data_IF_123040950674
#
_entry.id   IF_123040950674
#
_cell.length_a   1.000
_cell.length_b   1.000
_cell.length_c   1.000
_cell.angle_alpha   90.00
_cell.angle_beta   90.00
_cell.angle_gamma   90.00
#
_symmetry.space_group_name_H-M   'P 1'
#
loop_
_entity.id
_entity.type
_entity.pdbx_description
1 polymer ?
#
# COMPACT_ATOMS: atom_id res chain seq x y z
N UNK A 1 -17.25 10.71 6.90
CA UNK A 1 -16.22 10.94 7.85
C UNK A 1 -14.88 10.33 7.71
N UNK A 2 -13.60 11.37 7.88
CA UNK A 2 -12.60 10.42 7.07
C UNK A 2 -11.67 9.30 8.07
N UNK A 3 -11.05 8.46 8.19
CA UNK A 3 -10.39 7.85 9.13
C UNK A 3 -9.38 8.58 9.83
N UNK A 4 -8.88 8.77 10.88
CA UNK A 4 -8.26 9.80 11.95
C UNK A 4 -6.66 9.56 11.45
N UNK A 5 -6.20 8.35 10.61
CA UNK A 5 -4.96 8.34 10.20
C UNK A 5 -4.64 9.02 9.08
N UNK A 6 -5.53 8.48 7.97
CA UNK A 6 -5.33 9.36 6.55
C UNK A 6 -5.68 10.35 6.55
N UNK A 7 -4.47 11.61 5.96
CA UNK A 7 -4.94 12.91 5.90
C UNK A 7 -4.00 12.81 4.22
N UNK A 8 -4.62 13.47 3.39
CA UNK A 8 -4.86 13.83 1.90
C UNK A 8 -3.85 12.12 1.50
N UNK A 9 -4.75 11.04 1.29
CA UNK A 9 -4.35 10.05 0.86
C UNK A 9 -2.86 9.69 1.61
N UNK A 10 -2.31 10.25 2.63
CA UNK A 10 -0.78 10.08 3.49
C UNK A 10 -1.13 9.53 4.70
N UNK A 11 -0.93 8.09 4.78
CA UNK A 11 -1.03 6.88 5.99
C UNK A 11 0.00 7.65 7.03
N UNK A 12 -1.04 8.17 8.55
CA UNK A 12 0.33 8.28 9.93
C UNK A 12 -0.43 7.63 10.40
N UNK A 13 0.69 6.93 11.11
CA UNK A 13 0.57 6.43 12.42
C UNK A 13 -0.03 7.21 13.79
N UNK A 14 -0.71 6.29 14.47
CA UNK A 14 -0.99 7.16 15.30
C UNK A 14 -0.30 8.04 16.06
N UNK A 15 -0.36 9.15 16.80
CA UNK A 15 1.07 9.50 18.13
C UNK A 15 0.90 8.72 18.95
N UNK A 16 0.21 7.83 19.50
CA UNK A 16 0.22 6.95 20.65
C UNK A 16 1.47 5.90 20.70
N UNK A 17 1.61 5.54 19.23
CA UNK A 17 2.34 4.51 18.66
C UNK A 17 3.81 5.46 18.36
N UNK A 18 4.13 6.68 18.82
CA UNK A 18 5.55 7.39 18.52
C UNK A 18 6.39 6.92 18.77
N UNK A 19 7.61 7.11 18.55
CA UNK A 19 9.16 6.06 19.34
C UNK A 19 9.10 4.87 19.18
N UNK A 20 7.97 4.09 18.86
CA UNK A 20 8.33 2.86 18.83
C UNK A 20 9.06 2.43 17.35
N UNK A 21 9.84 1.30 17.64
CA UNK A 21 10.35 0.65 16.11
C UNK A 21 9.78 0.45 14.95
N UNK A 22 10.54 0.41 13.55
CA UNK A 22 9.28 -0.22 13.00
C UNK A 22 9.01 -1.54 12.89
N UNK A 23 9.63 -2.74 13.15
CA UNK A 23 8.79 -3.85 13.81
C UNK A 23 7.94 -4.18 15.10
N UNK A 24 7.51 -3.01 15.44
CA UNK A 24 6.56 -3.10 16.49
C UNK A 24 5.37 -2.06 15.93
N UNK A 25 5.96 -1.16 14.78
CA UNK A 25 4.70 -0.38 13.44
C UNK A 25 3.74 -1.29 12.55
N UNK A 26 5.20 -2.53 11.70
CA UNK A 26 4.73 -2.94 10.85
C UNK A 26 4.71 -4.81 11.46
N UNK A 27 3.82 -5.26 11.52
CA UNK A 27 3.45 -6.64 12.27
C UNK A 27 2.93 -8.20 10.73
N UNK A 28 3.92 -8.41 11.01
CA UNK A 28 2.98 -10.22 10.56
C UNK A 28 1.96 -10.49 10.71
N UNK A 29 1.19 -11.17 9.99
CA UNK A 29 0.02 -11.96 11.32
C UNK A 29 0.54 -13.35 10.97
N UNK A 30 0.42 -14.07 12.07
CA UNK A 30 1.20 -15.67 12.49
C UNK A 30 0.46 -16.45 11.38
N UNK A 31 -1.09 -16.19 10.78
CA UNK A 31 -1.85 -17.27 10.40
C UNK A 31 -1.97 -16.71 8.86
N UNK A 32 -2.03 -15.58 8.69
CA UNK A 32 -2.33 -15.14 7.18
C UNK A 32 -0.74 -14.64 6.70
N UNK A 33 0.04 -14.87 7.12
CA UNK A 33 1.26 -13.90 7.08
C UNK A 33 1.41 -13.05 6.41
N UNK A 34 0.24 -12.00 6.01
CA UNK A 34 0.30 -10.97 5.67
C UNK A 34 0.83 -9.97 6.49
N UNK A 35 1.56 -8.66 5.94
CA UNK A 35 1.77 -7.28 6.55
C UNK A 35 0.57 -6.23 6.83
N UNK A 36 0.47 -6.04 8.36
CA UNK A 36 -0.14 -5.32 8.77
C UNK A 36 0.58 -3.87 9.19
N UNK A 37 -0.68 -2.63 9.14
CA UNK A 37 0.29 -1.43 9.92
C UNK A 37 -0.41 -1.58 11.46
N UNK A 38 0.37 -1.70 12.69
CA UNK A 38 -0.19 -1.45 13.81
C UNK A 38 -1.22 -0.43 14.15
N UNK A 39 -1.95 -0.91 15.20
CA UNK A 39 -3.66 0.03 15.64
C UNK A 39 -3.21 -0.01 16.72
N UNK A 40 -3.88 1.78 16.91
CA UNK A 40 -3.76 1.47 19.03
C UNK A 40 -4.62 1.46 19.28
N UNK A 41 -4.56 1.20 20.58
CA UNK A 41 -5.88 0.91 21.52
C UNK A 41 -7.31 1.52 21.41
N UNK A 42 -6.90 3.17 21.58
CA UNK A 42 -7.87 4.39 21.43
C UNK A 42 -8.50 4.61 19.84
N UNK A 43 -7.95 3.66 19.11
CA UNK A 43 -8.76 4.07 17.56
C UNK A 43 -9.86 2.34 17.96
N UNK A 44 -9.85 1.61 18.56
CA UNK A 44 -10.48 0.47 18.74
C UNK A 44 -11.71 0.11 17.20
N UNK A 45 -10.37 -0.30 16.31
CA UNK A 45 -10.96 -1.55 15.33
C UNK A 45 -11.15 -2.75 15.94
N UNK A 46 -12.09 -2.91 17.17
CA UNK A 46 -12.10 -4.10 18.09
C UNK A 46 -10.18 -5.34 18.39
N UNK A 47 -8.96 -4.72 18.10
CA UNK A 47 -8.02 -5.45 18.50
C UNK A 47 -7.48 -4.38 19.67
N UNK A 48 -7.22 -5.23 20.81
CA UNK A 48 -6.40 -4.94 21.90
C UNK A 48 -4.79 -4.94 21.41
N UNK A 49 -4.24 -3.26 21.44
CA UNK A 49 -2.80 -3.15 21.00
C UNK A 49 -2.07 -4.11 20.33
N UNK A 50 -1.43 -2.81 19.99
CA UNK A 50 0.59 -3.01 19.48
C UNK A 50 1.33 -3.48 20.75
N UNK A 51 1.13 -4.67 21.13
CA UNK A 51 1.52 -5.02 22.01
C UNK A 51 2.52 -6.58 21.86
N UNK A 52 3.35 -7.13 22.28
CA UNK A 52 3.59 -8.67 22.03
C UNK A 52 2.68 -9.75 22.66
N UNK A 53 2.48 -10.08 21.64
CA UNK A 53 1.66 -11.48 22.00
C UNK A 53 0.10 -10.99 21.89
N UNK A 54 -0.47 -10.30 21.49
CA UNK A 54 -1.95 -10.14 21.28
C UNK A 54 -2.44 -10.12 19.34
N UNK A 55 -3.43 -9.98 19.06
CA UNK A 55 -4.17 -10.80 18.10
C UNK A 55 -3.76 -9.42 17.13
N UNK A 56 -3.04 -9.57 15.76
CA UNK A 56 -2.90 -8.46 14.96
C UNK A 56 -4.25 -7.96 14.09
N UNK A 57 -3.74 -6.47 14.06
CA UNK A 57 -4.70 -5.57 13.66
C UNK A 57 -4.93 -6.07 12.13
N UNK A 58 -6.27 -6.76 11.45
CA UNK A 58 -6.30 -6.57 9.97
C UNK A 58 -6.97 -5.34 9.76
N UNK A 59 -6.46 -4.10 9.67
CA UNK A 59 -7.52 -3.60 9.28
C UNK A 59 -6.81 -2.50 8.22
N UNK A 60 -5.56 -2.16 8.64
CA UNK A 60 -4.60 -1.59 7.42
C UNK A 60 -3.79 -2.84 6.93
N UNK A 61 -4.20 -2.89 5.73
CA UNK A 61 -3.19 -4.01 4.89
C UNK A 61 -2.25 -3.31 4.09
N UNK A 62 -0.96 -3.84 4.68
CA UNK A 62 0.38 -2.99 3.83
C UNK A 62 0.35 -3.74 2.07
N UNK A 63 1.10 -3.12 1.43
CA UNK A 63 1.71 -3.86 0.51
C UNK A 63 3.14 -2.93 0.04
N UNK A 64 3.61 -3.37 0.39
CA UNK A 64 5.15 -2.92 -0.15
C UNK A 64 5.84 -3.21 -1.98
N UNK A 65 5.75 -1.87 -2.89
CA UNK A 65 6.20 -2.25 -3.64
C UNK A 65 7.36 -1.57 -4.13
N UNK A 66 8.20 -1.49 -5.41
CA UNK A 66 9.21 -0.68 -6.01
C UNK A 66 9.18 -1.64 -7.22
N UNK A 67 9.46 -0.22 -8.36
CA UNK A 67 9.79 -0.11 -9.23
C UNK A 67 11.09 0.04 -10.21
N UNK A 68 11.34 -0.90 -11.30
CA UNK A 68 13.26 -0.95 -11.52
C UNK A 68 12.79 -0.74 -13.33
N UNK A 69 13.64 -0.18 -13.42
CA UNK A 69 13.84 0.05 -15.14
C UNK A 69 15.22 0.35 -15.59
N UNK A 70 15.80 -0.61 -16.07
CA UNK A 70 17.07 -0.67 -17.04
C UNK A 70 17.18 0.20 -18.10
N UNK A 71 18.16 0.76 -18.28
CA UNK A 71 18.37 1.66 -19.48
C UNK A 71 17.23 2.34 -19.68
N UNK A 72 16.80 3.16 -18.29
CA UNK A 72 15.51 4.33 -17.85
C UNK A 72 15.55 5.17 -18.91
N UNK A 73 14.39 5.23 -20.16
CA UNK A 73 13.72 5.91 -21.32
C UNK A 73 14.50 5.91 -22.48
N UNK A 74 15.53 4.71 -22.33
CA UNK A 74 16.32 4.27 -23.74
C UNK A 74 15.38 3.37 -24.63
N UNK A 75 16.15 3.14 -25.53
CA UNK A 75 15.81 2.08 -26.65
C UNK A 75 16.50 0.56 -26.16
N UNK A 76 15.65 -0.06 -26.27
CA UNK A 76 15.32 -1.67 -25.32
C UNK A 76 15.50 -1.15 -23.90
N UNK A 77 15.04 -0.25 -23.11
CA UNK A 77 14.49 -0.28 -21.36
C UNK A 77 13.48 -1.70 -20.87
N UNK A 78 13.75 -1.97 -19.92
CA UNK A 78 13.04 -3.06 -19.82
C UNK A 78 12.68 -2.55 -18.10
N UNK A 79 11.65 -3.02 -17.69
CA UNK A 79 11.01 -3.09 -16.58
C UNK A 79 10.36 -4.02 -15.81
N UNK A 80 10.73 -3.63 -14.25
CA UNK A 80 10.30 -5.06 -13.50
C UNK A 80 9.44 -4.08 -12.17
N UNK A 81 8.49 -5.24 -11.71
CA UNK A 81 7.81 -4.54 -10.22
C UNK A 81 7.97 -5.46 -9.52
N UNK A 82 8.43 -5.24 -8.21
CA UNK A 82 8.62 -5.93 -6.83
C UNK A 82 7.48 -5.42 -6.22
N UNK A 83 7.09 -6.50 -5.70
CA UNK A 83 5.60 -6.29 -5.39
C UNK A 83 5.64 -7.24 -3.54
N UNK A 84 5.21 -6.97 -2.56
CA UNK A 84 4.83 -8.02 -1.40
C UNK A 84 3.93 -7.83 -0.09
N UNK A 85 2.81 -8.89 0.21
CA UNK A 85 2.04 -8.08 1.18
C UNK A 85 2.59 -9.14 2.31
N UNK A 86 3.82 -10.11 2.10
CA UNK A 86 3.84 -11.08 3.15
C UNK A 86 5.40 -11.96 2.63
N UNK A 87 5.49 -12.45 3.69
CA UNK A 87 7.09 -12.88 3.55
C UNK A 87 6.77 -14.45 2.79
N UNK A 88 5.48 -15.24 2.98
CA UNK A 88 5.55 -16.05 2.07
C UNK A 88 5.41 -15.84 0.95
N UNK A 89 5.89 -16.55 -0.23
CA UNK A 89 5.85 -17.01 -1.55
C UNK A 89 5.02 -16.66 -2.07
N UNK A 90 3.68 -17.09 -1.49
CA UNK A 90 2.64 -16.68 -2.56
C UNK A 90 2.09 -15.05 -2.29
N UNK A 91 2.89 -14.84 -1.57
CA UNK A 91 2.26 -13.30 -0.99
C UNK A 91 3.58 -12.19 -1.97
N UNK A 92 4.53 -12.59 -2.12
CA UNK A 92 5.76 -11.95 -3.50
C UNK A 92 5.50 -12.44 -4.55
N UNK A 93 5.53 -11.11 -5.74
CA UNK A 93 5.34 -10.90 -6.88
C UNK A 93 6.97 -10.25 -7.32
N UNK A 94 7.49 -10.92 -8.10
CA UNK A 94 8.08 -10.46 -9.29
C UNK A 94 7.55 -10.53 -10.87
N UNK A 95 7.58 -9.06 -11.14
CA UNK A 95 6.74 -9.19 -12.83
C UNK A 95 7.31 -8.73 -13.19
N UNK A 96 7.75 -8.90 -14.80
CA UNK A 96 8.00 -7.77 -15.65
C UNK A 96 7.57 -7.02 -16.48
N UNK A 97 7.26 -6.13 -16.92
CA UNK A 97 7.04 -5.29 -17.30
C UNK A 97 7.03 -5.37 -19.19
N UNK A 98 5.39 -5.85 -19.75
CA UNK A 98 5.40 -6.34 -21.34
C UNK A 98 4.47 -4.96 -21.63
N UNK A 99 4.79 -4.62 -23.09
CA UNK A 99 4.07 -3.93 -23.49
C UNK A 99 2.55 -3.99 -23.59
N UNK A 100 2.03 -5.42 -23.04
CA UNK A 100 0.31 -4.70 -22.77
C UNK A 100 0.30 -4.39 -21.14
N UNK A 101 1.02 -4.35 -20.50
CA UNK A 101 1.19 -3.42 -19.18
C UNK A 101 1.10 -1.58 -19.75
N UNK A 102 2.52 -1.97 -20.22
CA UNK A 102 3.17 -0.56 -20.89
C UNK A 102 2.98 -0.03 -22.48
N UNK A 103 1.91 0.08 -22.19
CA UNK A 103 1.77 0.46 -24.03
C UNK A 103 2.21 1.29 -24.65
N UNK A 104 2.36 2.50 -23.77
CA UNK A 104 2.24 3.82 -24.67
C UNK A 104 4.16 4.34 -24.12
N UNK A 105 4.93 4.44 -25.28
CA UNK A 105 6.08 5.57 -24.55
C UNK A 105 6.93 4.24 -24.56
N UNK A 106 8.75 5.30 -24.05
CA UNK A 106 9.47 4.26 -23.98
C UNK A 106 9.60 4.09 -21.91
N UNK A 107 9.75 2.92 -21.99
CA UNK A 107 9.76 2.36 -20.12
C UNK A 107 10.79 3.29 -18.84
N UNK A 108 9.88 3.76 -18.14
CA UNK A 108 11.00 4.39 -17.13
C UNK A 108 10.67 3.98 -15.96
N UNK A 109 11.78 3.98 -15.18
CA UNK A 109 11.35 3.61 -13.40
C UNK A 109 10.41 4.66 -13.18
N UNK A 110 10.20 5.82 -12.73
CA UNK A 110 9.20 6.12 -12.16
C UNK A 110 7.30 5.49 -13.04
N UNK A 111 7.48 5.20 -14.08
CA UNK A 111 6.48 4.31 -14.66
C UNK A 111 6.28 2.88 -14.06
N UNK A 112 7.44 2.77 -13.94
CA UNK A 112 7.65 1.20 -12.97
C UNK A 112 6.96 1.22 -11.86
N UNK A 113 7.20 2.36 -10.87
CA UNK A 113 6.95 2.56 -9.93
C UNK A 113 5.44 2.55 -9.70
N UNK A 114 4.66 3.41 -10.52
CA UNK A 114 3.78 3.51 -10.50
C UNK A 114 2.96 2.07 -11.09
N UNK A 115 2.99 1.42 -12.02
CA UNK A 115 2.47 0.13 -12.27
C UNK A 115 2.63 -0.88 -10.99
N UNK A 116 3.81 -0.94 -10.03
CA UNK A 116 3.74 -1.42 -9.02
C UNK A 116 2.82 -0.68 -8.17
N UNK A 117 3.03 0.27 -7.44
CA UNK A 117 1.88 0.40 -7.00
C UNK A 117 -0.23 -0.03 -7.21
N UNK A 118 0.03 0.49 -8.56
CA UNK A 118 -1.75 -0.42 -9.21
C UNK A 118 -1.39 -2.22 -8.94
N UNK A 119 -0.27 -2.35 -9.35
CA UNK A 119 -0.78 -4.09 -9.58
C UNK A 119 -0.19 -4.32 -8.13
N UNK A 120 0.45 -3.86 -6.96
CA UNK A 120 0.27 -4.54 -6.12
C UNK A 120 -1.74 -4.69 -5.17
N UNK A 121 -1.59 -3.05 -5.49
CA UNK A 121 -3.11 -2.81 -5.03
C UNK A 121 -4.22 -3.78 -5.44
N UNK A 122 -4.20 -4.25 -6.77
CA UNK A 122 -4.97 -5.57 -7.42
C UNK A 122 -4.74 -6.81 -6.62
N UNK A 123 -3.11 -7.02 -6.43
CA UNK A 123 -2.53 -8.18 -5.81
C UNK A 123 -3.81 -8.19 -4.29
N UNK A 124 -3.68 -7.14 -3.33
CA UNK A 124 -3.84 -7.55 -2.50
C UNK A 124 -5.19 -7.65 -2.46
N UNK A 125 -6.29 -7.03 -3.57
CA UNK A 125 -7.39 -7.28 -3.68
C UNK A 125 -8.17 -8.61 -3.89
N UNK A 126 -7.26 -9.43 -4.92
CA UNK A 126 -7.34 -10.71 -5.38
C UNK A 126 -7.35 -11.86 -3.84
N UNK A 127 -6.16 -11.83 -3.33
CA UNK A 127 -5.52 -12.18 -1.99
C UNK A 127 -6.64 -12.54 -0.84
N UNK A 128 -7.59 -10.80 -0.75
CA UNK A 128 -9.05 -10.58 -0.11
C UNK A 128 -9.81 -11.69 -0.30
N UNK A 129 -9.87 -11.62 -2.00
CA UNK A 129 -11.48 -12.06 -2.21
C UNK A 129 -11.04 -13.84 -2.16
N UNK A 130 -10.01 -14.46 -2.71
CA UNK A 130 -9.39 -15.80 -2.36
C UNK A 130 -9.52 -16.19 -1.04
N UNK A 131 -9.46 -15.55 0.02
CA UNK A 131 -9.94 -15.76 1.29
C UNK A 131 -11.63 -15.58 1.81
N UNK A 132 -12.27 -15.54 0.97
CA UNK A 132 -13.34 -15.26 1.56
C UNK A 132 -14.25 -15.99 2.69
N UNK A 133 -14.42 -15.89 3.45
CA UNK A 133 -14.76 -17.28 4.63
C UNK A 133 -14.22 -17.45 5.98
N UNK A 134 -12.56 -16.78 5.86
CA UNK A 134 -12.13 -16.62 7.21
C UNK A 134 -12.38 -15.29 8.24
N UNK A 135 -13.31 -16.21 9.26
CA UNK A 135 -14.17 -15.10 10.02
C UNK A 135 -13.03 -14.75 11.44
N UNK A 136 -12.03 -14.81 11.86
CA UNK A 136 -10.72 -15.00 12.31
C UNK A 136 -9.80 -13.43 11.63
N UNK A 137 -10.04 -13.23 10.61
CA UNK A 137 -9.33 -12.07 10.03
C UNK A 137 -10.03 -11.08 9.65
N UNK A 138 -11.35 -10.93 9.55
CA UNK A 138 -11.93 -9.57 9.27
C UNK A 138 -11.38 -8.81 10.16
N UNK A 139 -11.68 -7.31 9.69
CA UNK A 139 -11.32 -6.20 10.56
C UNK A 139 -12.37 -6.13 11.17
N UNK A 140 -12.12 -5.99 13.09
CA UNK A 140 -13.15 -5.68 14.06
C UNK A 140 -14.06 -4.60 13.81
N UNK A 141 -15.41 -4.93 13.31
CA UNK A 141 -16.42 -4.02 12.94
C UNK A 141 -16.77 -3.32 14.32
N UNK A 142 -16.70 -1.76 14.07
CA UNK A 142 -17.79 -1.28 15.30
C UNK A 142 -19.16 -1.38 14.43
N UNK A 143 -20.40 -1.07 15.21
CA UNK A 143 -21.35 -0.87 14.36
C UNK A 143 -21.88 -0.22 13.35
N UNK A 144 -20.70 0.73 13.28
CA UNK A 144 -21.26 2.70 12.70
C UNK A 144 -19.96 1.91 11.35
N UNK A 145 -19.58 0.86 10.93
CA UNK A 145 -17.88 0.53 10.23
C UNK A 145 -19.10 -0.01 9.12
N UNK A 146 -19.32 0.68 7.80
CA UNK A 146 -19.34 0.06 6.29
C UNK A 146 -18.23 0.42 5.62
N UNK A 147 -17.21 0.45 5.88
CA UNK A 147 -15.73 0.57 5.43
C UNK A 147 -14.56 -0.88 5.79
N UNK A 148 -14.69 -1.66 4.19
CA UNK A 148 -13.80 -2.71 4.97
C UNK A 148 -12.49 -2.41 4.80
N UNK A 149 -10.70 -3.28 4.78
CA UNK A 149 -10.14 -3.16 4.77
C UNK A 149 -9.23 -1.84 4.23
N UNK A 150 -8.52 -1.24 5.12
CA UNK A 150 -7.79 0.04 4.21
C UNK A 150 -6.68 -0.29 3.75
N UNK A 151 -5.97 -0.40 2.42
CA UNK A 151 -5.01 -0.65 1.84
C UNK A 151 -4.09 0.49 1.76
N UNK A 152 -2.84 0.07 2.64
CA UNK A 152 -2.02 1.28 2.90
C UNK A 152 -0.33 0.52 1.61
N UNK A 153 0.11 1.19 0.54
CA UNK A 153 0.51 1.19 -0.43
C UNK A 153 2.07 1.84 0.34
N UNK A 154 3.43 0.88 0.62
CA UNK A 154 4.38 1.62 0.93
C UNK A 154 5.25 1.57 0.26
N UNK A 155 5.59 2.88 -0.16
CA UNK A 155 6.79 2.76 -1.59
C UNK A 155 8.36 3.96 -0.64
N UNK A 156 9.46 4.02 -1.43
CA UNK A 156 10.52 4.85 -1.53
C UNK A 156 10.37 5.40 -2.20
N UNK A 157 9.86 5.33 -3.32
CA UNK A 157 9.64 6.27 -4.47
C UNK A 157 8.51 7.73 -4.14
N UNK A 158 9.93 8.74 -3.87
CA UNK A 158 9.18 10.23 -3.71
C UNK A 158 8.01 10.50 -4.51
N UNK A 159 8.26 10.14 -6.16
CA UNK A 159 7.55 10.39 -7.12
C UNK A 159 6.13 9.71 -6.62
N UNK A 160 6.10 8.37 -6.49
CA UNK A 160 5.13 7.52 -5.86
C UNK A 160 3.98 8.97 -4.66
N UNK A 161 5.08 8.33 -3.73
CA UNK A 161 4.78 9.67 -2.57
C UNK A 161 3.80 10.45 -2.61
N UNK A 162 5.02 11.14 -2.97
CA UNK A 162 4.55 13.08 -3.42
C UNK A 162 3.56 12.99 -4.50
N UNK A 163 3.12 12.33 -5.48
CA UNK A 163 2.61 12.19 -6.87
C UNK A 163 1.22 11.75 -6.22
N UNK A 164 0.75 10.64 -5.15
CA UNK A 164 -0.70 10.84 -5.04
C UNK A 164 -1.18 11.76 -3.75
N UNK A 165 0.17 11.98 -2.71
CA UNK A 165 -0.53 12.93 -1.22
C UNK A 165 -0.39 14.44 -1.52
N UNK A 166 0.26 14.61 -2.65
CA UNK A 166 0.59 16.22 -3.06
C UNK A 166 0.34 16.75 -3.92
N UNK A 167 0.70 16.10 -4.87
CA UNK A 167 0.53 16.86 -6.44
C UNK A 167 -0.91 16.22 -7.01
N UNK A 168 -1.23 14.72 -6.79
CA UNK A 168 -2.67 14.56 -7.51
C UNK A 168 -3.67 15.63 -7.17
N UNK A 169 -4.00 15.66 -5.74
CA UNK A 169 -4.67 16.45 -5.35
C UNK A 169 -4.84 18.13 -6.03
N UNK A 170 -3.40 18.24 -6.36
CA UNK A 170 -3.14 19.98 -6.92
C UNK A 170 -3.55 19.96 -8.68
N UNK A 171 -2.76 18.99 -9.16
CA UNK A 171 -2.93 18.40 -10.78
C UNK A 171 -4.47 18.43 -10.99
N UNK A 172 -5.42 17.86 -10.03
CA UNK A 172 -7.28 17.82 -10.35
C UNK A 172 -7.53 19.03 -9.82
N UNK A 173 -7.41 20.01 -9.40
CA UNK A 173 -7.91 21.21 -9.22
C UNK A 173 -7.45 21.99 -10.06
N UNK A 174 -6.45 21.84 -11.03
CA UNK A 174 -5.87 22.44 -11.61
C UNK A 174 -5.72 22.01 -13.69
N UNK A 175 -6.73 21.08 -13.31
CA UNK A 175 -7.24 20.09 -14.95
C UNK A 175 -6.10 19.17 -15.18
N UNK A 176 -5.36 19.05 -14.40
CA UNK A 176 -4.12 17.69 -15.06
C UNK A 176 -3.23 18.67 -15.25
N UNK A 177 -2.76 20.17 -15.24
CA UNK A 177 -1.51 20.58 -15.67
C UNK A 177 -0.41 20.92 -14.58
N UNK A 178 0.67 20.66 -15.19
CA UNK A 178 1.90 21.11 -14.19
C UNK A 178 2.39 22.05 -13.91
N UNK A 179 3.05 22.33 -13.23
CA UNK A 179 3.49 23.70 -12.74
C UNK A 179 3.68 24.68 -13.65
N UNK A 180 4.03 24.29 -14.90
CA UNK A 180 4.58 25.35 -15.84
C UNK A 180 3.58 25.10 -16.63
N UNK A 181 2.29 24.87 -16.34
CA UNK A 181 0.73 25.00 -17.45
C UNK A 181 0.44 24.85 -18.07
N UNK A 182 1.40 23.37 -18.81
CA UNK A 182 1.43 22.62 -19.35
C UNK A 182 0.38 21.41 -19.06
#
# INVERSE_FOLDING_TARGET
MGHPNIEQRKFNFCPTLAGRDLEHLITQCPMCTRFFAACCSHQSYGGDLALPNKRVCHHFQLVFIDGACSNNGRDDAKAGLGITIGDDEECCWSIAVKDAVDPVGPRTSQRAELLAAIEGLKQLETSNRLRKGDSLHKPPRRDTDTLGPTYIVVADSEYVVKGITEWFPTWRVKNWRTAAGK
#
